data_IF_086091187043
#
_entry.id   IF_086091187043
#
_cell.length_a   1.000
_cell.length_b   1.000
_cell.length_c   1.000
_cell.angle_alpha   90.00
_cell.angle_beta   90.00
_cell.angle_gamma   90.00
#
_symmetry.space_group_name_H-M   'P 1'
#
loop_
_entity.id
_entity.type
_entity.pdbx_description
1 polymer ?
#
# COMPACT_ATOMS: atom_id res chain seq x y z
N UNK A 1 13.84 -20.19 2.34
CA UNK A 1 13.22 -19.88 1.09
C UNK A 1 14.20 -18.75 0.60
N UNK A 2 14.36 -17.40 1.40
CA UNK A 2 14.63 -16.37 1.62
C UNK A 2 15.35 -15.75 2.14
N UNK A 3 16.23 -14.69 2.16
CA UNK A 3 17.10 -14.21 2.85
C UNK A 3 16.29 -12.44 3.58
N UNK A 4 16.09 -12.40 4.71
CA UNK A 4 15.38 -11.54 5.46
C UNK A 4 16.42 -10.15 5.46
N UNK A 5 15.89 -9.17 5.20
CA UNK A 5 16.62 -7.70 5.71
C UNK A 5 16.15 -6.46 5.16
N UNK A 6 16.52 -5.50 5.78
CA UNK A 6 16.53 -4.38 5.41
C UNK A 6 17.50 -3.66 4.49
N UNK A 7 17.59 -2.58 3.82
CA UNK A 7 18.48 -1.94 2.99
C UNK A 7 18.27 -0.44 3.62
N UNK A 8 17.20 -0.07 3.85
CA UNK A 8 16.10 1.21 4.41
C UNK A 8 15.22 0.99 5.42
N UNK A 9 15.50 1.30 7.16
CA UNK A 9 14.42 1.52 7.77
C UNK A 9 14.07 2.90 8.35
N UNK A 10 14.83 3.60 7.31
CA UNK A 10 13.89 5.39 8.02
C UNK A 10 12.42 5.49 6.94
N UNK A 11 11.73 6.05 7.62
CA UNK A 11 10.51 6.81 6.76
C UNK A 11 10.19 8.09 7.26
N UNK A 12 10.22 9.14 6.51
CA UNK A 12 9.93 10.50 7.11
C UNK A 12 8.46 10.52 7.78
N UNK A 13 7.53 9.83 7.05
CA UNK A 13 6.19 9.83 7.38
C UNK A 13 5.78 9.73 8.77
N UNK A 14 5.39 10.18 9.77
CA UNK A 14 4.98 10.83 10.54
C UNK A 14 3.83 9.96 11.03
N UNK A 15 2.67 9.35 10.52
CA UNK A 15 1.15 8.33 10.35
C UNK A 15 1.45 8.17 11.99
N UNK A 16 -0.16 9.01 12.36
CA UNK A 16 -0.50 8.87 13.47
C UNK A 16 -0.84 7.15 14.07
N UNK A 17 -1.75 6.53 13.06
CA UNK A 17 -1.40 5.03 12.98
C UNK A 17 -0.72 4.25 12.42
N UNK A 18 0.67 4.71 12.23
CA UNK A 18 1.77 3.64 12.02
C UNK A 18 2.69 3.73 13.16
N UNK A 19 3.12 2.41 13.32
CA UNK A 19 3.97 2.22 14.38
C UNK A 19 5.64 2.52 13.99
N UNK A 20 6.07 2.37 12.92
CA UNK A 20 6.88 3.17 12.40
C UNK A 20 7.69 4.36 13.21
N UNK A 21 7.17 5.39 13.02
CA UNK A 21 7.49 6.52 13.61
C UNK A 21 7.66 6.31 15.84
N UNK A 22 6.89 4.97 16.19
CA UNK A 22 7.73 4.64 17.63
C UNK A 22 9.00 3.50 18.12
N UNK A 23 9.41 3.24 16.11
CA UNK A 23 10.77 2.35 16.51
C UNK A 23 11.68 3.25 16.03
N UNK A 24 12.88 2.13 16.07
CA UNK A 24 14.48 2.99 15.56
C UNK A 24 14.45 2.83 14.45
N UNK A 25 14.66 4.15 13.83
CA UNK A 25 14.40 3.94 12.33
C UNK A 25 15.69 4.73 11.67
N UNK A 26 16.99 4.15 11.71
CA UNK A 26 18.05 4.65 11.71
C UNK A 26 17.81 5.57 10.41
N UNK A 27 18.70 6.24 9.77
CA UNK A 27 18.66 7.04 8.49
C UNK A 27 19.93 6.51 7.48
N UNK A 28 20.22 5.46 8.04
CA UNK A 28 21.26 4.71 7.50
C UNK A 28 20.90 3.37 6.13
N UNK A 29 21.55 3.44 5.10
CA UNK A 29 21.53 2.54 3.90
C UNK A 29 22.40 1.57 4.15
N UNK A 30 21.82 0.48 4.17
CA UNK A 30 22.76 -0.95 3.97
C UNK A 30 22.57 -1.84 2.65
N UNK A 31 23.47 -2.37 2.19
CA UNK A 31 23.42 -3.28 1.02
C UNK A 31 22.92 -4.46 1.47
N UNK A 32 22.38 -5.17 -0.01
CA UNK A 32 21.15 -6.43 0.03
C UNK A 32 22.58 -7.54 0.50
N UNK A 33 24.07 -7.08 0.30
CA UNK A 33 24.94 -8.13 0.42
C UNK A 33 25.45 -8.32 1.96
N UNK A 34 24.88 -7.52 3.10
CA UNK A 34 25.01 -7.94 4.60
C UNK A 34 24.55 -8.31 5.01
N UNK A 35 23.17 -8.98 4.07
CA UNK A 35 22.15 -10.31 4.44
C UNK A 35 21.74 -11.29 3.93
N UNK A 36 22.43 -10.94 2.60
CA UNK A 36 21.77 -12.08 1.64
C UNK A 36 22.56 -13.42 2.00
N UNK A 37 21.80 -14.61 1.66
CA UNK A 37 22.44 -15.40 1.71
C UNK A 37 22.54 -16.05 0.48
N UNK A 38 23.58 -16.66 -0.20
CA UNK A 38 23.87 -16.95 -1.86
C UNK A 38 23.33 -18.20 -2.46
N UNK A 39 22.59 -18.72 -1.08
CA UNK A 39 21.98 -20.24 -1.02
C UNK A 39 20.91 -19.98 -1.72
N UNK A 40 19.72 -19.03 -1.26
CA UNK A 40 18.56 -18.55 -1.92
C UNK A 40 18.73 -17.25 -3.19
N UNK A 41 17.38 -17.99 -3.89
CA UNK A 41 17.49 -16.88 -4.69
C UNK A 41 15.98 -15.51 -4.72
N UNK A 42 16.06 -15.67 -3.37
CA UNK A 42 15.14 -14.66 -2.76
C UNK A 42 15.40 -14.01 -2.14
N UNK A 43 14.96 -12.46 -2.00
CA UNK A 43 15.10 -11.73 -0.38
C UNK A 43 14.09 -11.02 0.27
N UNK A 44 13.59 -10.94 1.24
CA UNK A 44 12.33 -10.12 1.83
C UNK A 44 12.69 -9.14 2.29
N UNK A 45 12.53 -7.99 1.41
CA UNK A 45 12.90 -6.44 1.78
C UNK A 45 11.66 -6.05 2.99
N UNK A 46 12.37 -5.58 4.83
CA UNK A 46 11.46 -5.04 5.15
C UNK A 46 11.16 -3.48 5.12
N UNK A 47 11.82 -2.97 4.48
CA UNK A 47 12.19 -1.14 3.93
C UNK A 47 10.79 -0.76 4.47
N UNK A 48 10.97 0.26 4.86
CA UNK A 48 9.63 1.43 5.58
C UNK A 48 9.34 2.09 4.61
N UNK A 49 9.70 2.38 3.85
CA UNK A 49 9.99 3.31 2.75
C UNK A 49 11.23 3.32 1.32
N UNK A 50 10.60 2.27 0.75
CA UNK A 50 12.12 2.21 -0.07
C UNK A 50 12.81 3.37 -0.74
N UNK A 51 11.49 4.28 -1.37
CA UNK A 51 11.93 5.40 -2.18
C UNK A 51 12.00 6.56 -1.41
N UNK A 52 12.16 6.38 0.20
CA UNK A 52 12.93 7.86 0.82
C UNK A 52 14.48 7.43 0.87
N UNK A 53 15.16 6.45 0.74
CA UNK A 53 16.40 6.16 0.65
C UNK A 53 16.83 7.13 -0.62
N UNK A 54 18.36 7.79 -0.27
CA UNK A 54 18.88 8.38 -1.11
C UNK A 54 19.61 7.39 -2.09
N UNK A 55 19.89 6.00 -1.28
CA UNK A 55 20.65 5.09 -2.14
C UNK A 55 19.84 4.20 -3.02
N UNK A 56 17.94 4.45 -3.05
CA UNK A 56 17.65 3.73 -3.28
C UNK A 56 17.75 2.60 -4.44
N UNK A 57 18.37 3.25 -5.40
CA UNK A 57 18.94 2.74 -7.05
C UNK A 57 20.43 1.97 -6.25
N UNK A 58 20.85 2.00 -5.71
CA UNK A 58 21.77 0.72 -5.46
C UNK A 58 20.93 -0.87 -4.74
N UNK A 59 20.41 -0.46 -4.66
CA UNK A 59 19.18 -1.63 -3.38
C UNK A 59 18.86 -2.56 -5.05
N UNK A 60 18.33 -1.66 -5.95
CA UNK A 60 17.54 -2.36 -6.55
C UNK A 60 19.00 -2.84 -7.71
N UNK A 61 20.05 -2.17 -8.00
CA UNK A 61 21.12 -2.64 -8.75
C UNK A 61 21.70 -3.83 -8.24
N UNK A 62 21.77 -3.70 -6.72
CA UNK A 62 22.49 -5.06 -6.09
C UNK A 62 21.21 -6.54 -6.72
N UNK A 63 20.21 -6.11 -6.67
CA UNK A 63 19.04 -6.84 -6.67
C UNK A 63 19.16 -7.30 -8.19
N UNK A 64 19.63 -6.87 -8.88
CA UNK A 64 19.48 -7.27 -10.66
C UNK A 64 20.51 -8.02 -10.81
N UNK A 65 22.17 -7.43 -9.80
CA UNK A 65 23.45 -8.38 -9.85
C UNK A 65 23.24 -9.39 -9.54
N UNK A 66 22.42 -10.15 -8.34
CA UNK A 66 22.28 -10.54 -7.81
C UNK A 66 21.18 -12.01 -8.36
N UNK A 67 20.74 -11.31 -9.38
CA UNK A 67 19.30 -11.81 -10.22
C UNK A 67 18.27 -12.53 -9.17
N UNK A 68 17.96 -11.61 -8.35
CA UNK A 68 16.76 -11.83 -6.67
C UNK A 68 15.38 -11.87 -7.06
N UNK A 69 14.45 -12.77 -6.47
CA UNK A 69 13.13 -12.05 -6.74
C UNK A 69 12.56 -11.84 -5.25
N UNK A 70 12.37 -10.38 -5.30
CA UNK A 70 11.75 -9.57 -3.94
C UNK A 70 10.36 -10.29 -3.57
N UNK A 71 10.29 -9.88 -2.10
CA UNK A 71 9.33 -10.25 -1.69
C UNK A 71 9.43 -9.05 -0.77
N UNK A 72 8.01 -7.85 -1.06
CA UNK A 72 7.98 -7.19 -0.29
C UNK A 72 6.41 -6.69 0.30
N UNK A 73 6.80 -6.88 1.81
CA UNK A 73 5.61 -6.75 2.83
C UNK A 73 4.98 -5.51 3.23
N UNK A 74 5.42 -4.39 3.14
CA UNK A 74 5.23 -3.04 3.17
C UNK A 74 4.86 -2.06 2.06
N UNK A 75 5.38 -2.51 1.09
CA UNK A 75 5.16 -1.30 -0.20
C UNK A 75 5.52 -0.53 -0.50
N UNK A 76 4.98 0.49 -1.51
CA UNK A 76 5.43 1.87 -2.17
C UNK A 76 4.97 2.89 -2.16
N UNK A 77 5.57 3.78 -1.93
CA UNK A 77 4.70 5.36 -1.80
C UNK A 77 4.72 6.48 -3.20
N UNK A 78 3.27 5.96 -3.42
CA UNK A 78 2.86 6.25 -4.37
C UNK A 78 2.75 8.28 -4.73
N UNK A 79 3.16 9.05 -3.83
CA UNK A 79 2.97 10.08 -4.01
C UNK A 79 4.94 10.54 -4.06
N UNK A 80 5.76 9.60 -4.35
CA UNK A 80 6.87 9.58 -4.54
C UNK A 80 7.62 9.01 -5.84
N UNK A 81 6.69 8.22 -6.62
CA UNK A 81 6.67 8.08 -7.81
C UNK A 81 7.36 9.10 -8.92
N UNK A 82 8.03 8.52 -10.03
CA UNK A 82 8.17 8.73 -11.40
C UNK A 82 8.67 7.82 -12.37
N UNK A 83 9.11 8.27 -13.46
CA UNK A 83 8.81 7.24 -14.40
C UNK A 83 10.85 7.00 -14.18
N UNK A 84 11.50 7.12 -13.35
CA UNK A 84 12.87 5.72 -12.75
C UNK A 84 12.36 5.46 -11.87
N UNK A 85 11.56 5.17 -10.77
CA UNK A 85 11.07 4.34 -9.98
C UNK A 85 10.32 3.45 -10.70
N UNK A 86 9.30 3.51 -11.72
CA UNK A 86 8.49 2.86 -12.21
C UNK A 86 9.33 2.02 -13.44
N UNK A 87 10.47 2.94 -13.59
CA UNK A 87 11.25 1.35 -14.62
C UNK A 87 11.77 0.23 -13.67
N UNK A 88 12.66 0.38 -12.54
CA UNK A 88 12.86 0.04 -11.98
C UNK A 88 12.33 -0.67 -11.29
N UNK A 89 11.06 -0.89 -10.75
CA UNK A 89 9.94 -1.22 -10.25
C UNK A 89 9.66 -2.76 -11.62
N UNK A 90 9.55 -2.27 -12.91
CA UNK A 90 9.07 -3.32 -13.87
C UNK A 90 10.09 -3.98 -14.23
N UNK A 91 11.37 -3.59 -14.01
CA UNK A 91 12.75 -4.48 -14.30
C UNK A 91 13.25 -5.19 -13.53
N UNK A 92 12.43 -5.32 -12.05
CA UNK A 92 12.36 -6.14 -10.90
C UNK A 92 11.81 -7.38 -10.66
N UNK A 93 12.27 -8.74 -10.46
CA UNK A 93 11.23 -9.53 -10.10
C UNK A 93 10.71 -9.56 -8.50
N UNK A 94 9.20 -9.22 -8.73
CA UNK A 94 8.41 -9.75 -7.70
C UNK A 94 8.21 -11.08 -7.32
N UNK A 95 7.67 -11.65 -6.16
CA UNK A 95 7.05 -11.81 -5.55
C UNK A 95 5.33 -11.59 -4.90
N UNK A 96 4.79 -12.12 -5.33
CA UNK A 96 3.22 -11.76 -5.03
C UNK A 96 2.82 -10.21 -5.57
N UNK A 97 1.85 -9.68 -4.61
CA UNK A 97 1.69 -7.97 -5.68
C UNK A 97 2.21 -6.69 -5.32
N UNK A 98 2.48 -5.89 -5.45
CA UNK A 98 3.29 -4.76 -5.10
C UNK A 98 1.29 -3.90 -4.15
N UNK A 99 2.21 -3.18 -3.03
CA UNK A 99 1.58 -2.75 -2.21
C UNK A 99 1.86 -1.64 -1.98
N UNK A 100 0.58 -0.15 -2.47
CA UNK A 100 0.70 1.37 -2.54
C UNK A 100 -0.75 1.14 -1.40
N UNK A 101 -0.25 3.00 -1.07
CA UNK A 101 -1.65 3.24 0.05
C UNK A 101 -2.01 4.83 -0.33
N UNK A 102 -3.11 5.05 -0.19
CA UNK A 102 -4.00 6.12 0.10
C UNK A 102 -4.55 6.51 0.95
N UNK A 103 -3.63 6.73 2.23
CA UNK A 103 -4.40 6.83 3.53
C UNK A 103 -5.02 8.08 4.37
N UNK A 104 -4.94 9.45 3.29
CA UNK A 104 -5.65 10.49 3.27
C UNK A 104 -5.49 11.39 2.13
N UNK A 105 -7.03 12.08 2.02
CA UNK A 105 -7.77 12.54 1.22
C UNK A 105 -6.75 13.67 0.79
N UNK A 106 -5.86 14.31 1.46
CA UNK A 106 -4.99 15.53 1.81
C UNK A 106 -4.21 15.38 0.85
N UNK A 107 -3.58 14.05 0.41
CA UNK A 107 -2.43 13.75 -0.28
C UNK A 107 -3.03 13.48 -1.93
N UNK A 108 -4.16 13.48 -2.09
CA UNK A 108 -5.11 13.30 -3.49
C UNK A 108 -4.18 13.89 -4.63
N UNK A 109 -3.85 15.35 -4.88
CA UNK A 109 -2.49 15.02 -5.69
C UNK A 109 -1.81 14.46 -6.19
N UNK A 110 -1.10 14.23 -5.29
CA UNK A 110 0.19 13.49 -5.28
C UNK A 110 0.09 12.16 -5.80
N UNK A 111 -1.45 11.92 -5.36
CA UNK A 111 -1.88 10.61 -5.44
C UNK A 111 -2.34 10.12 -6.89
N UNK A 112 -2.40 10.70 -7.38
CA UNK A 112 -3.21 10.71 -8.62
C UNK A 112 -2.14 11.21 -9.68
N UNK A 113 -0.89 12.03 -9.34
CA UNK A 113 0.19 11.59 -10.34
C UNK A 113 0.69 10.40 -10.08
N UNK A 114 0.84 10.26 -9.26
CA UNK A 114 1.75 8.47 -8.64
C UNK A 114 0.62 7.28 -9.67
N UNK A 115 -0.94 7.56 -9.54
CA UNK A 115 -1.68 7.01 -10.07
C UNK A 115 -1.51 6.60 -11.80
N UNK A 116 -1.15 8.13 -12.54
CA UNK A 116 -1.10 7.96 -13.77
C UNK A 116 -0.12 7.37 -14.26
N UNK A 117 1.39 7.49 -13.18
CA UNK A 117 2.57 6.86 -13.65
C UNK A 117 2.21 5.20 -13.47
N UNK A 118 1.57 4.40 -12.53
CA UNK A 118 1.16 3.53 -12.60
C UNK A 118 0.69 2.73 -13.36
N UNK A 119 -0.29 3.52 -14.46
CA UNK A 119 -0.73 2.85 -15.76
C UNK A 119 0.27 2.40 -16.76
N UNK A 120 1.34 2.35 -16.36
CA UNK A 120 2.61 1.78 -17.45
C UNK A 120 3.51 0.35 -16.19
N UNK A 121 3.15 -0.13 -15.07
CA UNK A 121 3.10 -1.07 -14.40
C UNK A 121 2.75 -2.40 -14.82
N UNK A 122 4.18 -2.91 -14.75
CA UNK A 122 3.78 -4.70 -15.12
C UNK A 122 3.60 -5.76 -14.49
N UNK A 123 3.29 -4.96 -13.02
CA UNK A 123 3.35 -5.80 -11.90
C UNK A 123 1.65 -5.60 -11.80
N UNK A 124 1.12 -7.17 -10.65
CA UNK A 124 -0.23 -6.66 -10.32
C UNK A 124 -0.08 -5.90 -9.10
N UNK A 125 -1.08 -4.82 -8.76
CA UNK A 125 -0.76 -3.82 -8.03
C UNK A 125 -2.07 -4.07 -6.92
N UNK A 126 -1.89 -3.49 -5.98
CA UNK A 126 -2.95 -3.29 -5.09
C UNK A 126 -2.41 -2.20 -3.93
N UNK A 127 -4.17 -1.10 -3.96
CA UNK A 127 -3.55 -0.02 -2.99
C UNK A 127 -4.47 0.32 -1.73
N UNK A 128 -3.88 0.31 -0.87
CA UNK A 128 -4.79 0.27 0.41
C UNK A 128 -5.12 1.56 0.77
N UNK A 129 -6.10 1.26 1.45
CA UNK A 129 -7.23 2.59 1.71
C UNK A 129 -7.69 2.60 3.07
N UNK A 130 -6.71 3.02 4.47
CA UNK A 130 -7.34 2.95 5.77
C UNK A 130 -8.53 3.44 5.98
N UNK A 131 -9.36 3.23 6.45
CA UNK A 131 -10.33 3.63 7.38
C UNK A 131 -10.74 3.52 8.90
N UNK A 132 -11.66 4.12 8.96
CA UNK A 132 -11.89 3.78 10.87
C UNK A 132 -11.01 4.79 11.84
N UNK A 133 -10.26 5.56 10.99
CA UNK A 133 -8.79 6.34 11.52
C UNK A 133 -9.30 7.75 11.97
N UNK A 134 -9.31 8.55 12.66
CA UNK A 134 -8.59 8.05 14.39
C UNK A 134 -9.57 7.21 14.76
N UNK A 135 -9.46 6.41 15.81
CA UNK A 135 -10.69 5.47 16.58
C UNK A 135 -11.71 6.07 16.86
N UNK A 136 -12.71 6.11 16.59
CA UNK A 136 -14.13 7.10 16.13
C UNK A 136 -14.69 7.18 15.05
N UNK A 137 -14.03 7.10 14.11
CA UNK A 137 -14.48 7.70 12.92
C UNK A 137 -15.43 6.91 12.10
N UNK A 138 -16.53 7.07 11.57
CA UNK A 138 -17.66 6.12 10.61
C UNK A 138 -17.13 6.48 8.93
N UNK A 139 -17.34 5.73 8.22
CA UNK A 139 -17.44 6.14 6.80
C UNK A 139 -17.45 7.55 6.25
N UNK A 140 -17.33 8.18 5.66
CA UNK A 140 -17.73 9.09 5.31
C UNK A 140 -16.82 9.58 3.66
N UNK A 141 -17.83 10.72 2.73
CA UNK A 141 -17.29 10.90 1.71
C UNK A 141 -15.97 10.99 1.42
N UNK A 142 -15.05 11.07 2.10
CA UNK A 142 -13.07 10.66 1.96
C UNK A 142 -13.05 9.18 1.43
N UNK A 143 -13.90 8.54 2.71
CA UNK A 143 -13.32 7.19 2.26
C UNK A 143 -13.81 6.77 1.09
N UNK A 144 -15.32 7.35 -0.09
CA UNK A 144 -15.38 6.55 -0.92
C UNK A 144 -14.87 7.18 -2.09
N UNK A 145 -14.35 8.46 -2.02
CA UNK A 145 -13.63 9.17 -2.81
C UNK A 145 -12.27 8.86 -2.78
N UNK A 146 -11.67 8.48 -2.50
CA UNK A 146 -10.43 7.62 -1.96
C UNK A 146 -10.67 6.30 -2.78
N UNK A 147 -11.94 5.49 -2.57
CA UNK A 147 -11.82 4.31 -3.38
C UNK A 147 -11.76 4.76 -5.19
N UNK A 148 -12.92 5.56 -4.90
CA UNK A 148 -13.74 6.26 -6.32
C UNK A 148 -11.88 6.95 -7.21
N UNK A 149 -11.26 7.19 -6.22
CA UNK A 149 -10.06 7.97 -7.47
C UNK A 149 -9.02 6.64 -7.70
N UNK A 150 -8.93 5.42 -6.76
CA UNK A 150 -8.70 4.52 -7.66
C UNK A 150 -8.95 3.54 -8.43
N UNK A 151 -10.06 3.45 -8.54
CA UNK A 151 -11.09 2.69 -9.80
C UNK A 151 -10.92 3.34 -10.86
N UNK A 152 -11.01 4.72 -10.66
CA UNK A 152 -11.04 5.41 -11.57
C UNK A 152 -9.48 5.44 -13.04
N UNK A 153 -9.00 5.22 -12.04
CA UNK A 153 -7.47 5.16 -12.40
C UNK A 153 -7.01 3.71 -12.65
N UNK A 154 -8.26 2.95 -12.83
CA UNK A 154 -7.85 1.51 -13.18
C UNK A 154 -7.28 0.49 -12.21
N UNK A 155 -7.24 0.96 -11.06
CA UNK A 155 -6.57 -0.14 -10.06
C UNK A 155 -7.49 -0.71 -8.76
N UNK A 156 -7.52 -1.56 -8.19
CA UNK A 156 -8.38 -1.96 -7.56
C UNK A 156 -8.05 -1.21 -6.20
N UNK A 157 -9.10 -0.69 -5.02
CA UNK A 157 -8.98 -0.02 -3.69
C UNK A 157 -8.50 -1.49 -3.14
N UNK A 158 -8.26 -1.73 -2.05
CA UNK A 158 -8.26 -2.13 -0.71
C UNK A 158 -8.33 -1.68 0.70
N UNK A 159 -9.58 -2.04 1.30
CA UNK A 159 -10.06 -1.27 2.58
C UNK A 159 -9.53 -1.78 3.44
N UNK A 160 -8.82 -1.68 4.47
CA UNK A 160 -8.40 -1.67 5.54
C UNK A 160 -8.67 -0.80 7.21
N UNK A 161 -9.47 -1.68 7.38
CA UNK A 161 -10.10 -1.19 9.08
C UNK A 161 -9.29 -0.95 9.82
N UNK A 162 -8.97 0.29 10.50
CA UNK A 162 -8.51 0.37 11.83
C UNK A 162 -8.74 0.19 12.77
N UNK A 163 -7.86 -0.67 13.76
CA UNK A 163 -8.09 -1.04 15.10
C UNK A 163 -9.49 -2.07 15.12
N UNK A 164 -9.54 -3.24 14.68
CA UNK A 164 -10.40 -4.26 14.32
C UNK A 164 -10.28 -4.87 15.91
N UNK A 165 -9.96 -4.49 17.16
CA UNK A 165 -10.26 -5.05 18.32
C UNK A 165 -11.33 -4.47 18.97
N UNK A 166 -12.29 -3.58 18.19
CA UNK A 166 -13.61 -3.24 18.63
C UNK A 166 -14.55 -4.45 18.27
N UNK A 167 -15.33 -4.83 19.61
CA UNK A 167 -16.43 -5.19 19.40
C UNK A 167 -17.37 -5.76 18.09
N UNK A 168 -17.68 -6.88 17.37
CA UNK A 168 -18.53 -6.59 15.97
C UNK A 168 -19.84 -5.67 16.58
N UNK A 169 -20.35 -6.20 16.93
CA UNK A 169 -21.50 -5.95 17.65
C UNK A 169 -22.04 -4.21 17.28
N UNK A 170 -20.80 -3.45 17.71
CA UNK A 170 -20.56 -1.95 17.85
C UNK A 170 -21.24 -1.20 16.16
N UNK A 171 -22.38 -0.87 16.06
CA UNK A 171 -22.58 -0.07 14.37
C UNK A 171 -21.77 0.14 13.68
N UNK A 172 -21.33 1.21 14.36
CA UNK A 172 -19.80 1.86 14.12
C UNK A 172 -18.73 0.70 13.08
N UNK A 173 -18.30 -0.39 13.93
CA UNK A 173 -18.01 -1.86 13.34
C UNK A 173 -18.42 -2.39 12.18
N UNK A 174 -19.98 -2.58 12.84
CA UNK A 174 -20.49 -2.65 11.79
C UNK A 174 -20.72 -2.64 10.50
N UNK A 175 -20.85 -0.79 10.29
CA UNK A 175 -20.60 -0.38 8.79
C UNK A 175 -19.10 -0.32 8.29
N UNK A 176 -18.15 0.30 9.25
CA UNK A 176 -16.80 -0.35 8.67
C UNK A 176 -16.73 -1.98 7.93
N UNK A 177 -17.04 -2.76 8.34
CA UNK A 177 -16.93 -4.35 7.89
C UNK A 177 -17.63 -4.28 7.14
N UNK A 178 -18.80 -4.13 6.65
CA UNK A 178 -19.97 -3.60 5.08
C UNK A 178 -19.02 -3.16 4.82
N UNK A 179 -18.68 -1.69 4.81
CA UNK A 179 -17.67 -0.82 3.55
C UNK A 179 -16.68 -1.56 3.33
N UNK A 180 -15.71 -2.32 4.13
CA UNK A 180 -14.72 -3.22 3.91
C UNK A 180 -15.22 -4.38 3.04
N UNK A 181 -16.31 -5.05 2.94
CA UNK A 181 -16.74 -6.10 2.28
C UNK A 181 -17.41 -5.62 0.78
N UNK A 182 -18.09 -4.48 1.10
CA UNK A 182 -18.09 -3.51 -0.42
C UNK A 182 -16.91 -3.74 -1.48
N UNK A 183 -15.75 -3.06 -0.93
CA UNK A 183 -14.65 -2.77 -1.87
C UNK A 183 -13.93 -3.74 -1.65
N UNK A 184 -13.61 -4.65 -1.04
CA UNK A 184 -12.68 -5.68 -1.40
C UNK A 184 -13.32 -6.81 -2.03
N UNK A 185 -14.58 -7.33 -2.16
CA UNK A 185 -15.60 -7.87 -3.34
C UNK A 185 -16.28 -7.16 -4.11
N UNK A 186 -15.11 -7.05 -5.12
CA UNK A 186 -15.17 -6.55 -6.34
C UNK A 186 -16.07 -6.31 -7.42
N UNK A 187 -17.11 -7.21 -7.49
CA UNK A 187 -18.17 -7.51 -7.98
C UNK A 187 -19.34 -6.09 -8.07
N UNK A 188 -19.44 -5.60 -6.84
CA UNK A 188 -20.72 -5.33 -6.66
C UNK A 188 -20.22 -3.23 -6.87
N UNK A 189 -19.40 -2.73 -6.86
CA UNK A 189 -18.93 -1.41 -7.39
C UNK A 189 -18.57 -1.35 -8.33
N UNK A 190 -18.07 -2.46 -9.53
CA UNK A 190 -17.68 -2.13 -10.69
C UNK A 190 -18.51 -2.10 -11.36
N UNK A 191 -19.86 -2.35 -11.00
CA UNK A 191 -21.38 -2.22 -11.82
C UNK A 191 -21.99 -1.18 -11.76
N UNK A 192 -21.93 -0.63 -10.40
CA UNK A 192 -22.53 0.54 -10.08
C UNK A 192 -21.85 1.81 -9.52
N UNK A 193 -20.70 1.97 -9.53
CA UNK A 193 -19.17 2.82 -8.91
C UNK A 193 -19.87 2.85 -7.28
N UNK A 194 -18.84 3.04 -6.51
CA UNK A 194 -18.87 3.08 -5.47
C UNK A 194 -19.59 3.88 -4.78
N UNK A 195 -19.92 5.26 -5.20
CA UNK A 195 -21.07 5.71 -4.85
C UNK A 195 -22.40 5.39 -3.93
N UNK A 196 -22.81 4.19 -5.62
CA UNK A 196 -24.23 4.23 -5.39
C UNK A 196 -24.50 2.57 -4.90
N UNK A 197 -23.13 1.59 -5.43
CA UNK A 197 -22.93 0.46 -4.48
C UNK A 197 -22.85 0.95 -3.17
N UNK A 198 -22.32 1.82 -2.42
CA UNK A 198 -22.67 2.40 -1.01
C UNK A 198 -24.09 2.40 -0.54
N UNK A 199 -24.05 3.17 -1.14
CA UNK A 199 -26.06 2.85 -0.82
C UNK A 199 -26.87 1.83 -0.75
N UNK A 200 -26.76 1.40 -1.70
CA UNK A 200 -27.38 -0.02 -1.92
C UNK A 200 -27.28 -1.14 -0.52
N UNK A 201 -25.59 -0.89 -0.30
CA UNK A 201 -25.37 -2.08 0.84
C UNK A 201 -25.23 -1.21 2.26
N UNK A 202 -25.56 0.09 2.28
CA UNK A 202 -25.62 0.56 3.65
C UNK A 202 -27.46 0.47 4.08
N UNK A 203 -28.04 0.32 3.00
CA UNK A 203 -29.42 0.60 2.86
C UNK A 203 -30.29 -0.96 3.24
N UNK A 204 -29.06 -2.14 3.24
CA UNK A 204 -29.62 -3.46 2.79
C UNK A 204 -29.12 -4.50 4.37
N UNK A 205 -29.57 -3.57 5.32
CA UNK A 205 -29.11 -4.25 7.12
C UNK A 205 -30.28 -3.16 8.24
N UNK A 206 -31.16 -2.54 7.04
CA UNK A 206 -32.27 -2.26 7.55
C UNK A 206 -33.58 -2.88 7.80
#
# INVERSE_FOLDING_TARGET
DYSLGWTWEYCPRSCEFCVVPKQNNPKVHHSIWEFHDTQFTKICLLNNNTFTDPQWRETFAEISDARLTVIDQNGYDLRLMDLEKLNYLNSTRFEGLLHFAFDSIEDESKIRQGLELLRGIKHQVQIYVLVGFPKGRWIDETDIARCQIIADAGFDPFVMVYNRKIRSSEPRMQQLNQFQRLVNRIFIWRRLGFTEAWKVYSCADE
#
